data_IF_606952999846
#
_entry.id   IF_606952999846
#
_cell.length_a   1.000
_cell.length_b   1.000
_cell.length_c   1.000
_cell.angle_alpha   90.00
_cell.angle_beta   90.00
_cell.angle_gamma   90.00
#
_symmetry.space_group_name_H-M   'P 1'
#
loop_
_entity.id
_entity.type
_entity.pdbx_description
1 polymer ?
#
# COMPACT_ATOMS: atom_id res chain seq x y z
N UNK A 1 12.19 7.15 -1.53
CA UNK A 1 11.07 6.81 -0.90
C UNK A 1 11.50 6.21 0.78
N UNK A 2 10.57 7.17 1.74
CA UNK A 2 10.80 6.53 3.10
C UNK A 2 9.78 5.40 3.62
N UNK A 3 9.61 4.16 4.20
CA UNK A 3 8.70 3.70 5.07
C UNK A 3 8.26 3.96 5.88
N UNK A 4 7.00 3.63 6.57
CA UNK A 4 6.15 3.86 7.47
C UNK A 4 6.89 2.76 8.27
N UNK A 5 6.78 3.11 9.45
CA UNK A 5 7.52 2.57 10.96
C UNK A 5 6.39 2.11 11.35
N UNK A 6 6.09 3.30 12.54
CA UNK A 6 4.86 3.31 13.55
C UNK A 6 3.84 3.00 13.21
N UNK A 7 3.72 2.36 14.35
CA UNK A 7 1.40 3.01 14.60
C UNK A 7 0.66 3.71 13.95
N UNK A 8 1.17 5.10 14.88
CA UNK A 8 0.93 6.27 14.43
C UNK A 8 1.04 6.33 12.98
N UNK A 9 1.87 6.07 12.55
CA UNK A 9 1.60 6.71 10.81
C UNK A 9 0.88 6.10 10.35
N UNK A 10 1.00 4.57 10.23
CA UNK A 10 -0.23 4.19 9.83
C UNK A 10 -1.45 4.63 10.03
N UNK A 11 -2.07 4.65 11.76
CA UNK A 11 -3.24 5.22 11.63
C UNK A 11 -3.54 6.75 11.20
N UNK A 12 -2.39 7.88 10.85
CA UNK A 12 -2.84 8.79 10.81
C UNK A 12 -2.89 8.89 8.65
N UNK A 13 -2.64 8.01 8.34
CA UNK A 13 -2.42 8.00 6.84
C UNK A 13 -3.89 7.28 6.43
N UNK A 14 -4.27 6.12 7.02
CA UNK A 14 -5.83 5.28 7.06
C UNK A 14 -7.14 6.60 7.58
N UNK A 15 -6.67 7.35 8.27
CA UNK A 15 -7.33 8.48 8.50
C UNK A 15 -7.58 9.55 7.40
N UNK A 16 -6.90 9.14 6.79
CA UNK A 16 -6.72 10.32 5.93
C UNK A 16 -7.71 10.20 4.49
N UNK A 17 -7.89 10.56 3.02
CA UNK A 17 -8.45 9.96 2.12
C UNK A 17 -7.78 9.09 1.21
N UNK A 18 -8.98 7.97 0.72
CA UNK A 18 -9.25 6.82 0.45
C UNK A 18 -8.52 7.52 -0.96
N UNK A 19 -7.64 7.15 -1.89
CA UNK A 19 -7.52 8.11 -2.96
C UNK A 19 -7.65 7.19 -4.48
N UNK A 20 -7.56 5.78 -4.30
CA UNK A 20 -7.99 4.62 -5.14
C UNK A 20 -8.17 3.48 -4.54
N UNK A 21 -9.18 2.51 -5.65
CA UNK A 21 -9.54 1.29 -5.14
C UNK A 21 -9.53 -0.15 -6.16
N UNK A 22 -9.01 -0.88 -5.97
CA UNK A 22 -9.09 -2.50 -7.11
C UNK A 22 -10.33 -3.43 -6.10
N UNK A 23 -10.17 -4.35 -7.15
CA UNK A 23 -10.76 -5.85 -6.36
C UNK A 23 -10.24 -5.89 -4.86
N UNK A 24 -8.77 -5.46 -4.86
CA UNK A 24 -8.76 -6.26 -3.72
C UNK A 24 -7.49 -5.46 -3.07
N UNK A 25 -7.49 -3.91 -3.35
CA UNK A 25 -6.00 -2.97 -2.92
C UNK A 25 -7.23 -1.99 -2.44
N UNK A 26 -6.69 -0.91 -1.81
CA UNK A 26 -7.01 0.20 -1.79
C UNK A 26 -6.08 1.20 -1.28
N UNK A 27 -5.71 2.32 -1.48
CA UNK A 27 -4.93 2.87 -1.82
C UNK A 27 -5.05 4.62 -0.31
N UNK A 28 -4.80 4.68 0.72
CA UNK A 28 -4.93 5.59 1.38
C UNK A 28 -3.22 6.95 1.53
N UNK A 29 -4.22 8.21 1.80
CA UNK A 29 -3.18 8.94 1.64
C UNK A 29 -3.24 10.32 2.56
N UNK A 30 -2.28 11.05 3.24
CA UNK A 30 -2.69 12.35 4.20
C UNK A 30 -1.53 13.02 3.95
N UNK A 31 -1.28 14.57 4.18
CA UNK A 31 -0.32 14.72 4.33
C UNK A 31 0.41 15.01 5.13
N UNK A 32 2.00 15.40 4.81
CA UNK A 32 3.19 15.04 5.72
C UNK A 32 3.01 16.11 7.23
N UNK A 33 2.25 17.08 7.45
CA UNK A 33 2.22 17.37 8.12
C UNK A 33 1.41 17.09 9.56
N UNK A 34 0.77 15.77 9.11
CA UNK A 34 0.57 15.03 10.30
C UNK A 34 1.78 14.87 11.42
N UNK A 35 0.95 15.29 12.69
CA UNK A 35 1.25 15.03 14.11
C UNK A 35 0.55 14.33 15.48
N UNK A 36 1.53 13.44 16.35
CA UNK A 36 1.00 12.86 16.93
C UNK A 36 2.03 13.95 18.35
N UNK A 37 1.36 14.26 19.21
CA UNK A 37 1.14 14.82 20.45
C UNK A 37 2.08 15.90 20.41
N UNK A 38 2.08 16.62 19.32
CA UNK A 38 2.91 17.87 18.78
C UNK A 38 4.49 17.57 18.25
N UNK A 39 4.76 15.85 18.07
CA UNK A 39 5.39 16.17 17.30
C UNK A 39 5.11 15.41 15.77
N UNK A 40 6.06 15.73 14.97
CA UNK A 40 5.67 15.38 13.42
C UNK A 40 5.90 13.78 13.20
N UNK A 41 5.02 13.29 12.58
CA UNK A 41 5.06 12.17 12.27
C UNK A 41 5.74 11.69 11.10
N UNK A 42 6.34 12.86 9.85
CA UNK A 42 7.36 12.45 8.91
C UNK A 42 8.52 13.43 8.98
N UNK A 43 8.66 12.84 9.35
CA UNK A 43 10.01 14.02 9.37
C UNK A 43 11.39 14.49 8.21
N UNK A 44 10.75 14.21 6.94
CA UNK A 44 11.50 14.27 5.83
C UNK A 44 10.27 14.73 4.73
N UNK A 45 10.20 15.73 3.73
CA UNK A 45 9.46 15.72 2.58
C UNK A 45 9.88 15.00 1.54
N UNK A 46 9.43 13.70 1.60
CA UNK A 46 9.55 12.63 0.27
C UNK A 46 8.54 11.87 0.42
N UNK A 47 8.19 10.87 -0.62
CA UNK A 47 7.19 9.52 -0.36
C UNK A 47 6.86 8.91 0.59
N UNK A 48 6.39 8.95 1.28
CA UNK A 48 6.39 7.80 2.46
C UNK A 48 5.34 6.70 1.82
N UNK A 49 5.41 5.36 2.01
CA UNK A 49 5.09 4.32 1.95
C UNK A 49 4.72 2.93 2.93
N UNK A 50 3.44 2.57 3.21
CA UNK A 50 3.12 1.17 4.16
C UNK A 50 2.66 0.58 3.23
N UNK A 51 2.91 -1.02 3.94
CA UNK A 51 1.82 -2.25 3.35
C UNK A 51 1.20 -2.37 4.55
N UNK A 52 -0.34 -2.67 4.09
CA UNK A 52 -1.56 -2.96 4.81
C UNK A 52 -1.81 -4.42 5.14
N UNK A 53 -1.23 -5.88 5.25
CA UNK A 53 -1.36 -7.33 4.28
C UNK A 53 -2.24 -7.67 5.94
N UNK A 54 -3.97 -7.70 5.97
CA UNK A 54 -4.50 -7.76 7.09
C UNK A 54 -4.26 -9.50 7.11
N UNK A 55 -4.03 -10.00 8.30
CA UNK A 55 -4.23 -11.80 8.49
C UNK A 55 -5.41 -12.17 7.74
N UNK A 56 -6.56 -11.71 8.33
CA UNK A 56 -8.27 -11.82 7.76
C UNK A 56 -8.14 -12.73 6.37
N UNK A 57 -7.43 -11.60 5.73
CA UNK A 57 -6.82 -11.60 4.18
C UNK A 57 -6.20 -12.39 3.61
N UNK A 58 -5.27 -12.18 4.51
CA UNK A 58 -4.02 -13.34 3.43
C UNK A 58 -3.28 -13.98 5.15
N UNK A 59 -4.06 -15.11 5.31
CA UNK A 59 -3.51 -16.18 6.77
C UNK A 59 -1.91 -16.55 6.90
N UNK A 60 -1.37 -16.70 5.61
CA UNK A 60 -0.37 -17.68 5.75
C UNK A 60 0.81 -16.56 5.49
N UNK A 61 1.67 -16.18 6.71
CA UNK A 61 3.19 -15.63 6.67
C UNK A 61 3.70 -14.92 5.28
N UNK A 62 3.61 -16.04 4.99
CA UNK A 62 4.49 -16.70 3.48
C UNK A 62 3.87 -15.21 2.08
N UNK A 63 2.43 -15.92 2.54
CA UNK A 63 1.98 -15.16 1.28
C UNK A 63 1.50 -13.22 1.87
N UNK A 64 1.48 -13.10 2.98
CA UNK A 64 1.74 -11.86 3.38
C UNK A 64 2.81 -11.10 2.74
N UNK A 65 3.97 -11.92 3.24
CA UNK A 65 5.64 -11.32 2.91
C UNK A 65 5.38 -11.40 1.62
N UNK A 66 4.97 -11.62 0.66
CA UNK A 66 5.12 -11.58 -0.90
C UNK A 66 4.34 -10.56 -1.62
N UNK A 67 3.13 -10.53 -0.67
CA UNK A 67 2.21 -9.45 -1.19
C UNK A 67 2.83 -7.69 -1.00
N UNK A 68 3.29 -7.87 0.27
CA UNK A 68 4.23 -6.66 1.00
C UNK A 68 5.06 -6.53 0.34
N UNK A 69 5.85 -7.63 -0.25
CA UNK A 69 7.13 -6.99 -1.31
C UNK A 69 6.69 -6.27 -2.79
N UNK A 70 5.47 -7.22 -3.57
CA UNK A 70 5.50 -6.92 -4.58
C UNK A 70 4.87 -5.25 -4.31
N UNK A 71 4.00 -5.10 -3.20
CA UNK A 71 3.81 -3.65 -3.17
C UNK A 71 4.44 -2.57 -2.71
N UNK A 72 6.20 -2.64 -2.05
CA UNK A 72 7.16 -2.13 -1.79
C UNK A 72 7.87 -1.70 -3.89
N UNK A 73 7.82 -3.11 -4.69
CA UNK A 73 8.25 -3.08 -5.75
C UNK A 73 7.72 -2.39 -6.43
N UNK A 74 6.24 -2.36 -6.74
CA UNK A 74 5.86 -1.34 -7.94
C UNK A 74 5.63 -0.29 -7.15
N UNK A 75 5.57 0.43 -6.35
CA UNK A 75 5.88 1.51 -6.01
C UNK A 75 6.87 2.42 -5.52
N UNK A 76 8.18 1.37 -5.58
CA UNK A 76 9.43 2.29 -5.77
C UNK A 76 9.39 2.31 -7.01
N UNK A 77 8.96 1.58 -8.15
CA UNK A 77 9.03 1.72 -9.58
C UNK A 77 8.55 2.55 -10.17
N UNK A 78 7.16 3.14 -9.55
CA UNK A 78 6.62 4.39 -9.86
C UNK A 78 6.47 5.66 -8.82
N UNK A 79 7.36 5.57 -8.11
CA UNK A 79 7.91 6.47 -7.15
C UNK A 79 7.69 8.36 -7.76
N UNK A 80 8.26 8.20 -9.19
CA UNK A 80 8.31 9.48 -9.44
C UNK A 80 6.72 9.73 -9.86
N UNK A 81 5.58 8.98 -9.92
CA UNK A 81 4.30 9.76 -10.00
C UNK A 81 3.68 9.55 -8.99
N UNK A 82 4.36 9.19 -7.42
CA UNK A 82 3.62 9.88 -6.32
C UNK A 82 4.36 11.03 -5.83
N UNK A 83 3.36 11.64 -5.01
CA UNK A 83 3.21 13.02 -4.82
C UNK A 83 3.96 12.95 -3.34
N UNK A 84 5.09 13.70 -2.92
CA UNK A 84 5.50 13.70 -1.25
C UNK A 84 4.27 13.69 -0.55
N UNK A 85 3.78 12.77 -0.10
CA UNK A 85 2.64 12.19 1.09
C UNK A 85 3.32 11.03 1.68
N UNK A 86 2.30 10.68 2.78
CA UNK A 86 2.08 9.54 3.37
C UNK A 86 0.58 8.64 2.65
N UNK A 87 1.61 6.98 2.50
CA UNK A 87 0.14 6.68 1.33
C UNK A 87 0.43 4.97 2.44
N UNK A 88 -0.67 4.74 2.57
CA UNK A 88 -0.42 3.15 2.85
C UNK A 88 -1.69 2.24 1.28
N UNK A 89 -0.53 1.66 1.07
CA UNK A 89 -1.44 0.19 0.34
C UNK A 89 -1.90 -0.63 1.03
N UNK A 90 -3.45 -0.79 1.46
CA UNK A 90 -4.17 -2.07 1.89
C UNK A 90 -4.52 -3.04 0.76
N UNK A 91 -4.47 -3.89 1.94
CA UNK A 91 -5.57 -5.41 0.79
C UNK A 91 -6.80 -5.85 1.80
N UNK A 92 -7.67 -5.22 0.87
CA UNK A 92 -8.89 -5.26 1.27
C UNK A 92 -9.65 -6.08 1.20
N UNK A 93 -9.68 -7.40 0.74
CA UNK A 93 -10.11 -8.87 0.20
C UNK A 93 -9.22 -9.66 -0.17
N UNK A 94 -9.20 -11.06 0.33
CA UNK A 94 -8.63 -12.37 0.00
C UNK A 94 -8.49 -12.41 -1.59
N UNK A 95 -7.30 -13.00 -1.77
CA UNK A 95 -7.29 -13.70 -3.35
C UNK A 95 -7.49 -14.52 -3.18
N UNK A 96 -8.45 -15.37 -4.29
CA UNK A 96 -8.82 -16.83 -4.41
C UNK A 96 -8.30 -17.84 -4.29
N UNK A 97 -8.27 -18.50 -3.25
CA UNK A 97 -7.39 -20.00 -3.18
C UNK A 97 -7.29 -20.39 -4.11
N UNK A 98 -8.57 -20.82 -4.69
CA UNK A 98 -9.03 -22.00 -5.80
C UNK A 98 -7.95 -21.28 -7.43
N UNK A 99 -7.80 -20.40 -7.70
CA UNK A 99 -6.95 -19.44 -8.57
C UNK A 99 -5.84 -19.83 -8.18
N UNK A 100 -5.54 -19.58 -6.66
CA UNK A 100 -4.05 -19.30 -6.07
C UNK A 100 -3.42 -20.52 -4.86
N UNK A 101 -3.27 -21.78 -5.80
CA UNK A 101 -3.31 -22.90 -4.91
C UNK A 101 -1.70 -22.89 -4.14
N UNK A 102 -0.76 -22.20 -4.74
CA UNK A 102 0.51 -21.44 -3.58
C UNK A 102 0.26 -20.28 -3.43
N UNK A 103 0.60 -20.12 -2.00
CA UNK A 103 1.02 -19.30 -1.18
C UNK A 103 2.16 -17.87 -1.89
N UNK A 104 3.01 -18.77 -2.45
CA UNK A 104 3.88 -17.34 -3.11
C UNK A 104 4.20 -18.43 -4.68
N UNK A 105 3.45 -18.58 -5.29
CA UNK A 105 2.87 -18.87 -7.14
C UNK A 105 3.48 -17.52 -7.77
N UNK A 106 4.05 -17.89 -8.97
CA UNK A 106 4.22 -16.86 -10.19
C UNK A 106 3.03 -16.02 -10.60
N UNK A 107 2.41 -16.87 -10.63
CA UNK A 107 0.64 -16.67 -11.07
C UNK A 107 0.18 -15.55 -9.73
N UNK A 108 0.19 -15.91 -8.36
CA UNK A 108 0.09 -14.80 -7.50
C UNK A 108 0.57 -13.81 -7.53
N UNK A 109 2.11 -13.68 -7.52
CA UNK A 109 2.29 -12.37 -7.81
C UNK A 109 2.60 -11.65 -8.72
N UNK A 110 1.92 -12.32 -10.29
CA UNK A 110 1.53 -11.53 -11.24
C UNK A 110 0.32 -10.59 -11.23
N UNK A 111 -0.40 -11.71 -10.67
CA UNK A 111 -1.78 -11.23 -10.35
C UNK A 111 -1.78 -9.61 -9.27
N UNK A 112 -1.03 -9.88 -8.64
CA UNK A 112 -1.14 -8.49 -7.18
C UNK A 112 0.08 -8.03 -8.27
N UNK A 113 1.29 -8.06 -8.57
CA UNK A 113 1.79 -6.78 -9.64
C UNK A 113 0.68 -6.11 -10.53
N UNK A 114 -0.22 -7.02 -11.11
CA UNK A 114 -1.15 -6.47 -12.40
C UNK A 114 -1.54 -5.36 -11.51
N UNK A 115 -2.28 -5.81 -10.68
CA UNK A 115 -3.33 -4.63 -10.14
C UNK A 115 -2.84 -4.02 -9.32
N UNK A 116 -1.52 -3.78 -8.43
CA UNK A 116 -1.11 -2.45 -8.00
C UNK A 116 -0.52 -1.69 -8.67
N UNK A 117 -0.15 -2.11 -10.18
CA UNK A 117 -0.02 -1.19 -11.04
C UNK A 117 -1.29 -0.03 -11.57
N UNK A 118 -2.66 -0.89 -11.78
CA UNK A 118 -3.64 -0.76 -11.97
C UNK A 118 -3.69 0.71 -10.66
N UNK A 119 -3.64 0.15 -9.58
CA UNK A 119 -4.05 1.19 -8.62
C UNK A 119 -3.60 2.43 -8.50
N UNK A 120 -2.32 2.25 -8.70
CA UNK A 120 -1.36 3.75 -8.69
C UNK A 120 -1.62 4.32 -9.88
N UNK A 121 -1.82 3.72 -10.99
CA UNK A 121 -2.73 4.33 -12.27
C UNK A 121 -4.21 5.15 -12.04
N UNK A 122 -5.14 4.44 -11.51
CA UNK A 122 -6.03 5.41 -10.66
C UNK A 122 -5.59 6.29 -9.73
N UNK A 123 -4.56 6.11 -8.93
CA UNK A 123 -4.53 7.32 -7.98
C UNK A 123 -3.91 8.79 -8.98
N UNK A 124 -3.07 8.36 -9.84
CA UNK A 124 -2.77 9.15 -10.55
C UNK A 124 -3.66 10.30 -11.42
N UNK A 125 -4.69 9.37 -12.08
CA UNK A 125 -5.54 10.06 -12.76
C UNK A 125 -6.75 10.57 -11.62
N UNK A 126 -6.97 10.26 -10.20
CA UNK A 126 -7.90 10.81 -9.70
C UNK A 126 -7.12 12.42 -9.05
N UNK A 127 -6.00 12.59 -9.51
CA UNK A 127 -5.60 13.87 -9.03
C UNK A 127 -6.21 15.29 -9.77
N UNK A 128 -7.66 15.32 -9.47
CA UNK A 128 -8.38 16.32 -10.43
C UNK A 128 -8.23 17.75 -9.53
#
# INVERSE_FOLDING_TARGET
MQRLKTRAQFQAVLAGATVARTAHFALHRCALDAQSDATPLFETQDVWLGAMVPKRWARRAVTRNAIKRQIYQVSAASEAFLPPAAHVVRLRSAFDRKEFVSASSDKLKAAVRAELQQLLERAATARA
#
